data_IF_696281647884
#
_entry.id   IF_696281647884
#
_cell.length_a   1.000
_cell.length_b   1.000
_cell.length_c   1.000
_cell.angle_alpha   90.00
_cell.angle_beta   90.00
_cell.angle_gamma   90.00
#
_symmetry.space_group_name_H-M   'P 1'
#
loop_
_entity.id
_entity.type
_entity.pdbx_description
1 polymer ?
#
# COMPACT_ATOMS: atom_id res chain seq x y z
N UNK A 1 -6.66 19.30 -3.45
CA UNK A 1 -5.26 19.29 -3.16
C UNK A 1 -4.75 18.32 -4.56
N UNK A 2 -3.82 18.90 -4.93
CA UNK A 2 -2.97 18.99 -6.27
C UNK A 2 -1.94 17.81 -5.88
N UNK A 3 -1.39 16.73 -6.60
CA UNK A 3 -1.06 15.42 -6.75
C UNK A 3 0.80 16.19 -6.30
N UNK A 4 1.34 17.06 -6.97
CA UNK A 4 2.36 17.98 -6.57
C UNK A 4 2.33 18.61 -5.22
N UNK A 5 1.81 18.81 -4.70
CA UNK A 5 1.06 19.62 -3.17
C UNK A 5 1.44 18.44 -2.19
N UNK A 6 1.13 16.77 -2.24
CA UNK A 6 1.00 15.55 -1.46
C UNK A 6 2.46 15.29 -1.59
N UNK A 7 3.05 14.85 -3.00
CA UNK A 7 3.79 14.76 -2.79
C UNK A 7 5.36 15.74 -2.30
N UNK A 8 5.46 17.12 -2.61
CA UNK A 8 5.39 17.76 -1.40
C UNK A 8 5.70 18.06 0.09
N UNK A 9 4.81 17.41 0.86
CA UNK A 9 4.31 17.31 2.01
C UNK A 9 4.75 16.16 2.47
N UNK A 10 4.86 15.13 1.20
CA UNK A 10 5.23 13.43 1.89
C UNK A 10 7.27 13.70 1.63
N UNK A 11 7.81 14.27 0.61
CA UNK A 11 8.98 15.16 0.50
C UNK A 11 9.36 15.52 2.10
N UNK A 12 8.73 16.64 2.55
CA UNK A 12 9.48 17.04 3.54
C UNK A 12 9.02 15.98 4.93
N UNK A 13 8.05 15.35 5.19
CA UNK A 13 7.61 14.03 5.85
C UNK A 13 8.78 12.74 5.66
N UNK A 14 9.70 12.67 4.58
CA UNK A 14 10.48 11.23 4.19
C UNK A 14 12.19 11.82 3.90
N UNK A 15 11.84 13.08 3.28
CA UNK A 15 13.34 13.62 3.17
C UNK A 15 13.98 12.37 1.52
N UNK A 16 12.81 12.28 0.66
CA UNK A 16 13.28 11.54 -0.63
C UNK A 16 13.68 12.15 -1.93
N UNK A 17 13.65 13.41 -1.74
CA UNK A 17 14.00 14.03 -2.71
C UNK A 17 15.74 14.61 -2.47
N UNK A 18 15.84 14.68 -1.11
CA UNK A 18 17.32 15.02 -0.69
C UNK A 18 18.06 13.73 -0.74
N UNK A 19 17.66 12.48 -0.33
CA UNK A 19 18.52 11.69 -0.43
C UNK A 19 17.91 10.16 -0.89
N UNK A 20 17.44 10.50 -2.11
CA UNK A 20 16.99 9.55 -3.45
C UNK A 20 17.72 8.48 -3.46
N UNK A 21 19.15 8.46 -3.32
CA UNK A 21 19.65 7.24 -3.36
C UNK A 21 19.82 6.22 -2.03
N UNK A 22 19.30 6.47 -0.97
CA UNK A 22 19.04 5.99 0.14
C UNK A 22 18.08 5.24 0.25
N UNK A 23 17.31 5.12 -0.33
CA UNK A 23 15.55 4.39 -0.73
C UNK A 23 16.20 3.72 -1.66
N UNK A 24 15.88 2.46 -1.64
CA UNK A 24 16.33 1.25 -2.37
C UNK A 24 14.74 1.26 -3.48
N UNK A 25 14.85 0.51 -4.64
CA UNK A 25 13.35 0.12 -5.36
C UNK A 25 12.59 -0.12 -4.34
N UNK A 26 12.15 -0.67 -3.85
CA UNK A 26 11.39 -1.51 -2.53
C UNK A 26 10.52 -0.54 -1.56
N UNK A 27 11.44 0.33 -1.12
CA UNK A 27 10.94 1.34 -0.16
C UNK A 27 10.94 2.90 -0.70
N UNK A 28 10.75 3.28 -2.01
CA UNK A 28 11.31 4.89 -2.41
C UNK A 28 9.84 5.18 -2.40
N UNK A 29 9.73 6.24 -1.56
CA UNK A 29 8.64 6.71 -1.16
C UNK A 29 7.54 7.17 -2.56
N UNK A 30 8.22 7.74 -3.17
CA UNK A 30 7.60 8.64 -4.66
C UNK A 30 6.88 7.46 -5.42
N UNK A 31 7.64 6.39 -5.32
CA UNK A 31 7.54 4.97 -6.38
C UNK A 31 6.12 4.33 -6.04
N UNK A 32 6.11 4.57 -4.40
CA UNK A 32 4.95 3.71 -4.12
C UNK A 32 3.54 5.14 -3.76
N UNK A 33 3.83 6.51 -3.98
CA UNK A 33 2.63 7.42 -4.19
C UNK A 33 2.34 7.19 -5.77
N UNK A 34 3.30 7.02 -6.58
CA UNK A 34 2.88 7.37 -7.87
C UNK A 34 2.26 5.69 -8.32
N UNK A 35 2.62 4.72 -7.65
CA UNK A 35 2.17 3.81 -7.55
C UNK A 35 0.49 3.24 -7.27
N UNK A 36 0.50 3.74 -6.14
CA UNK A 36 -0.85 4.34 -5.61
C UNK A 36 -2.21 5.31 -6.61
N UNK A 37 -1.41 6.12 -6.71
CA UNK A 37 -2.21 7.36 -7.64
C UNK A 37 -2.74 6.25 -8.69
N UNK A 38 -1.81 5.83 -9.51
CA UNK A 38 -2.20 4.87 -10.95
C UNK A 38 -3.08 3.74 -10.53
N UNK A 39 -2.78 2.77 -9.39
CA UNK A 39 -3.91 1.98 -8.85
C UNK A 39 -5.49 2.40 -8.64
N UNK A 40 -5.60 3.13 -8.20
CA UNK A 40 -6.79 4.14 -7.67
C UNK A 40 -7.54 4.42 -9.07
N UNK A 41 -6.88 5.40 -9.96
CA UNK A 41 -7.35 5.32 -10.89
C UNK A 41 -7.19 4.64 -12.43
N UNK A 42 -6.75 3.49 -11.95
CA UNK A 42 -6.46 2.08 -12.85
C UNK A 42 -5.59 2.45 -14.15
N UNK A 43 -4.75 3.28 -13.70
CA UNK A 43 -4.20 3.78 -14.92
C UNK A 43 -2.92 3.48 -15.14
N UNK A 44 -2.66 1.87 -15.49
CA UNK A 44 -1.18 1.62 -15.65
C UNK A 44 -0.01 2.72 -16.56
N UNK A 45 -0.75 2.52 -17.42
CA UNK A 45 0.00 3.75 -18.66
C UNK A 45 0.82 4.73 -17.35
N UNK A 46 0.73 5.54 -16.66
CA UNK A 46 1.29 6.26 -15.84
C UNK A 46 2.20 5.70 -14.64
N UNK A 47 1.97 4.58 -14.54
CA UNK A 47 3.16 3.54 -13.76
C UNK A 47 4.49 3.37 -14.45
N UNK A 48 3.99 3.01 -15.38
CA UNK A 48 5.33 1.94 -16.46
C UNK A 48 5.77 3.63 -17.32
N UNK A 49 5.26 4.74 -17.11
CA UNK A 49 6.28 5.79 -17.77
C UNK A 49 7.08 6.10 -16.68
N UNK A 50 6.55 5.95 -15.18
CA UNK A 50 7.48 6.28 -14.19
C UNK A 50 8.65 5.20 -14.27
N UNK A 51 8.11 3.83 -14.48
CA UNK A 51 9.33 2.84 -14.09
C UNK A 51 9.82 2.92 -15.30
N UNK A 52 9.86 2.68 -15.98
CA UNK A 52 10.76 2.43 -17.56
C UNK A 52 11.75 4.33 -17.66
N UNK A 53 11.53 5.22 -16.82
CA UNK A 53 12.83 6.44 -16.51
C UNK A 53 13.16 6.01 -15.27
N UNK A 54 12.59 5.45 -14.37
CA UNK A 54 13.50 5.65 -13.15
C UNK A 54 14.11 4.00 -12.43
N UNK A 55 13.88 3.39 -12.99
CA UNK A 55 13.76 1.71 -12.90
C UNK A 55 13.41 0.98 -14.13
N UNK A 56 14.38 0.92 -15.19
CA UNK A 56 13.69 0.08 -16.31
C UNK A 56 14.27 -1.18 -15.94
N UNK A 57 15.17 -1.94 -15.05
CA UNK A 57 15.12 -2.60 -15.01
C UNK A 57 14.21 -3.82 -14.21
N UNK A 58 13.91 -3.56 -12.89
CA UNK A 58 12.88 -3.96 -12.26
C UNK A 58 11.24 -3.52 -12.96
N UNK A 59 11.04 -2.58 -14.13
CA UNK A 59 9.71 -2.52 -14.63
C UNK A 59 8.97 -3.35 -14.84
N UNK A 60 9.49 -4.80 -15.55
CA UNK A 60 8.40 -5.76 -16.12
C UNK A 60 7.65 -6.34 -14.93
N UNK A 61 8.73 -6.56 -13.88
CA UNK A 61 8.54 -7.95 -12.54
C UNK A 61 7.54 -6.59 -11.95
N UNK A 62 7.45 -5.63 -11.99
CA UNK A 62 6.88 -4.58 -11.04
C UNK A 62 5.49 -4.15 -11.52
N UNK A 63 5.37 -4.09 -13.11
CA UNK A 63 4.46 -4.03 -13.56
C UNK A 63 3.16 -5.46 -13.42
N UNK A 64 3.50 -7.00 -13.39
CA UNK A 64 2.45 -7.71 -13.50
C UNK A 64 2.13 -8.04 -12.36
N UNK A 65 3.25 -7.69 -10.54
CA UNK A 65 2.93 -7.10 -8.96
C UNK A 65 1.48 -6.04 -9.48
N UNK A 66 1.89 -5.05 -10.20
CA UNK A 66 0.83 -3.93 -9.92
C UNK A 66 -0.31 -4.92 -10.97
N UNK A 67 -0.66 -5.18 -12.52
CA UNK A 67 -1.89 -5.95 -13.27
C UNK A 67 -2.74 -6.68 -11.99
N UNK A 68 -1.57 -7.72 -11.06
CA UNK A 68 -2.21 -8.19 -9.72
C UNK A 68 -2.94 -7.82 -9.08
N UNK A 69 -2.61 -6.65 -8.52
CA UNK A 69 -2.83 -5.79 -7.26
C UNK A 69 -4.21 -5.09 -8.28
N UNK A 70 -4.29 -4.61 -9.00
CA UNK A 70 -5.41 -3.74 -9.66
C UNK A 70 -6.45 -4.77 -9.46
N UNK A 71 -6.08 -6.49 -10.29
CA UNK A 71 -7.31 -6.79 -10.22
C UNK A 71 -7.93 -7.51 -8.73
N UNK A 72 -7.13 -7.39 -7.72
CA UNK A 72 -7.06 -7.43 -6.44
C UNK A 72 -7.55 -6.36 -5.44
N UNK A 73 -7.77 -4.81 -5.59
CA UNK A 73 -7.85 -3.93 -5.38
C UNK A 73 -9.19 -3.82 -5.36
N UNK A 74 -9.55 -3.54 -3.73
CA UNK A 74 -11.00 -3.40 -3.18
C UNK A 74 -11.35 -2.04 -2.57
N UNK A 75 -12.16 -1.10 -2.93
CA UNK A 75 -12.40 0.09 -1.94
C UNK A 75 -13.33 -0.16 -1.25
N UNK A 76 -13.24 -0.27 0.53
CA UNK A 76 -14.13 -0.56 0.83
C UNK A 76 -14.54 0.59 1.84
N UNK A 77 -15.70 0.64 2.89
CA UNK A 77 -15.97 1.66 3.25
C UNK A 77 -16.13 1.04 4.56
N UNK A 78 -15.88 1.37 5.75
CA UNK A 78 -15.58 1.06 7.24
C UNK A 78 -16.68 -0.16 7.58
N UNK A 79 -17.98 -0.18 7.31
CA UNK A 79 -18.25 -1.42 7.11
C UNK A 79 -18.42 -2.95 6.60
N UNK A 80 -17.98 -2.56 5.05
CA UNK A 80 -17.19 -3.74 4.21
C UNK A 80 -16.19 -4.07 4.79
N UNK A 81 -15.27 -3.59 5.51
CA UNK A 81 -13.77 -3.51 5.62
C UNK A 81 -13.70 -4.39 6.68
N UNK A 82 -14.45 -4.41 7.85
CA UNK A 82 -14.71 -4.96 8.88
C UNK A 82 -14.88 -6.42 8.70
N UNK A 83 -15.95 -6.30 7.79
CA UNK A 83 -16.75 -7.44 7.05
C UNK A 83 -15.93 -8.33 6.57
N UNK A 84 -15.55 -7.94 5.71
CA UNK A 84 -14.04 -8.52 4.78
C UNK A 84 -12.79 -8.79 5.64
N UNK A 85 -12.43 -7.89 6.49
CA UNK A 85 -11.23 -8.74 7.54
C UNK A 85 -11.62 -10.27 8.20
N UNK A 86 -13.21 -9.78 9.25
CA UNK A 86 -13.48 -10.48 9.65
C UNK A 86 -13.71 -12.11 8.93
N UNK A 87 -14.46 -11.89 7.52
CA UNK A 87 -15.02 -12.99 6.64
C UNK A 87 -13.32 -13.73 6.44
N UNK A 88 -12.18 -13.07 6.19
CA UNK A 88 -11.36 -13.54 5.47
C UNK A 88 -9.88 -13.47 6.22
N UNK A 89 -10.27 -13.63 7.98
CA UNK A 89 -9.57 -14.14 8.37
C UNK A 89 -8.17 -12.91 9.19
N UNK A 90 -8.39 -11.88 8.47
CA UNK A 90 -7.48 -11.01 8.14
C UNK A 90 -6.98 -10.27 9.89
N UNK A 91 -5.89 -10.52 10.19
CA UNK A 91 -5.19 -9.91 11.59
C UNK A 91 -4.24 -9.29 11.37
N UNK A 92 -3.53 -8.64 10.01
CA UNK A 92 -2.47 -8.06 10.05
C UNK A 92 -2.78 -7.33 8.89
N UNK A 93 -2.48 -5.69 8.70
CA UNK A 93 -2.18 -5.30 7.58
C UNK A 93 -1.43 -4.43 7.39
N UNK A 94 -0.63 -4.78 5.99
CA UNK A 94 0.73 -4.29 5.61
C UNK A 94 0.27 -2.64 4.79
N UNK A 95 0.57 -1.48 5.58
CA UNK A 95 0.37 -0.42 4.90
C UNK A 95 1.49 -0.02 3.58
N UNK A 96 1.11 0.29 2.53
CA UNK A 96 2.25 1.07 1.52
C UNK A 96 2.82 1.85 1.92
N UNK A 97 2.51 2.95 2.42
CA UNK A 97 3.13 4.42 2.69
C UNK A 97 2.45 4.67 3.73
N UNK A 98 2.24 5.87 4.38
CA UNK A 98 1.90 6.25 6.29
C UNK A 98 0.64 5.99 6.30
N UNK A 99 0.05 4.65 7.17
CA UNK A 99 -1.52 4.36 7.42
C UNK A 99 -2.31 5.35 7.76
N UNK A 100 -1.70 6.53 8.65
CA UNK A 100 -3.05 7.27 8.75
C UNK A 100 -3.54 8.36 7.39
N UNK A 101 -2.82 8.10 6.81
CA UNK A 101 -3.06 9.07 4.86
C UNK A 101 -4.17 7.93 4.69
N UNK A 102 -4.96 8.55 4.22
CA UNK A 102 -6.00 8.66 2.73
C UNK A 102 -5.90 7.94 1.40
N UNK A 103 -4.40 7.79 1.15
CA UNK A 103 -4.19 7.34 0.05
C UNK A 103 -3.01 6.24 0.20
N UNK A 104 -3.24 5.51 1.25
CA UNK A 104 -2.32 4.34 1.76
C UNK A 104 -3.44 2.50 1.30
N UNK A 105 -2.46 2.42 0.73
CA UNK A 105 -3.35 0.78 0.04
C UNK A 105 -2.41 -0.15 1.15
N UNK A 106 -3.88 -1.33 1.86
CA UNK A 106 -3.77 -2.24 2.77
C UNK A 106 -3.33 -3.41 2.09
N UNK A 107 -2.35 -4.03 2.18
CA UNK A 107 -2.18 -4.98 1.57
C UNK A 107 -2.73 -6.25 2.82
N UNK A 108 -4.02 -7.01 2.79
CA UNK A 108 -4.54 -8.00 3.68
C UNK A 108 -3.53 -9.03 4.37
N UNK A 109 -3.18 -9.16 5.69
CA UNK A 109 -2.63 -10.39 5.55
C UNK A 109 -3.16 -11.37 6.62
N UNK A 110 -2.75 -12.77 6.25
CA UNK A 110 -3.12 -13.39 7.79
C UNK A 110 -1.62 -13.95 8.48
N UNK A 111 -1.11 -14.10 9.18
CA UNK A 111 -0.34 -14.63 9.78
C UNK A 111 -0.58 -14.99 10.98
N UNK A 112 0.54 -16.04 11.54
CA UNK A 112 0.14 -16.83 13.16
C UNK A 112 0.84 -15.42 13.90
N UNK A 113 0.16 -15.90 15.32
CA UNK A 113 0.21 -15.04 16.44
C UNK A 113 1.63 -15.01 16.92
N UNK A 114 2.71 -15.80 16.58
CA UNK A 114 4.46 -15.71 16.78
C UNK A 114 4.72 -14.95 16.37
N UNK A 115 4.34 -14.54 14.70
CA UNK A 115 4.98 -13.76 13.81
C UNK A 115 4.08 -12.70 13.78
N UNK A 116 3.32 -12.14 14.39
CA UNK A 116 2.27 -10.77 14.60
C UNK A 116 3.23 -10.09 16.03
N UNK A 117 3.88 -10.59 16.82
CA UNK A 117 4.81 -10.13 17.81
C UNK A 117 5.96 -8.83 17.08
N UNK A 118 6.55 -10.16 16.58
CA UNK A 118 7.84 -9.58 15.39
C UNK A 118 7.74 -8.65 14.69
N UNK A 119 6.23 -8.96 13.67
CA UNK A 119 5.71 -7.70 12.82
C UNK A 119 5.87 -6.88 13.15
N UNK A 120 5.09 -6.51 14.40
CA UNK A 120 4.91 -5.75 15.49
C UNK A 120 5.70 -4.56 16.04
N UNK A 121 7.06 -4.78 16.46
CA UNK A 121 7.81 -4.63 16.99
C UNK A 121 8.70 -3.63 16.50
N UNK A 122 8.29 -3.09 15.12
CA UNK A 122 8.90 -1.76 14.28
C UNK A 122 8.27 -0.50 14.00
N UNK A 123 6.64 -1.00 14.59
CA UNK A 123 5.38 -0.15 14.35
C UNK A 123 5.55 1.31 14.09
N UNK A 124 6.52 1.48 15.30
CA UNK A 124 6.33 3.42 15.52
C UNK A 124 7.80 3.93 14.40
N UNK A 125 8.84 3.44 13.73
CA UNK A 125 9.89 3.40 13.50
C UNK A 125 9.74 3.69 12.15
N UNK A 126 9.35 2.55 11.14
CA UNK A 126 8.88 2.97 10.08
C UNK A 126 7.63 4.07 9.73
N UNK A 127 7.73 4.58 8.17
CA UNK A 127 6.86 5.34 7.74
C UNK A 127 5.69 4.50 6.58
N UNK A 128 6.62 3.32 5.92
CA UNK A 128 6.86 3.19 4.95
C UNK A 128 6.33 1.52 5.15
N UNK A 129 5.44 0.34 4.77
CA UNK A 129 5.57 -1.04 4.83
C UNK A 129 5.46 -1.20 6.51
N UNK A 130 4.38 -0.65 7.24
CA UNK A 130 3.90 -0.31 8.07
C UNK A 130 3.21 -1.31 8.91
N UNK A 131 3.09 -1.74 9.68
CA UNK A 131 2.18 -3.39 10.27
C UNK A 131 0.94 -2.10 10.94
N UNK A 132 -0.11 -2.66 10.93
CA UNK A 132 -1.11 -2.64 11.58
C UNK A 132 -2.74 -2.99 11.76
N UNK A 133 -2.86 -3.20 12.80
CA UNK A 133 -4.20 -4.27 13.25
C UNK A 133 -5.42 -3.34 12.52
N UNK A 134 -6.33 -4.27 12.08
CA UNK A 134 -7.32 -3.92 11.49
C UNK A 134 -8.43 -2.23 12.18
N UNK A 135 -8.47 -2.87 13.46
CA UNK A 135 -8.84 -1.77 14.19
C UNK A 135 -8.75 -0.86 13.88
N UNK A 136 -7.37 -0.49 13.79
CA UNK A 136 -6.34 0.88 13.75
C UNK A 136 -6.89 1.83 12.54
N UNK A 137 -7.32 0.98 11.36
CA UNK A 137 -7.65 1.68 10.36
C UNK A 137 -8.92 2.07 9.98
N UNK A 138 -9.77 1.29 10.60
CA UNK A 138 -11.74 1.56 10.46
C UNK A 138 -12.21 2.71 11.00
N UNK A 139 -11.38 3.85 10.90
CA UNK A 139 -11.64 5.18 11.67
C UNK A 139 -11.98 6.04 10.35
N UNK A 140 -12.13 5.47 8.96
CA UNK A 140 -11.73 6.32 7.76
C UNK A 140 -12.86 6.34 7.06
N UNK A 141 -12.93 7.23 6.01
CA UNK A 141 -14.16 6.98 5.01
C UNK A 141 -14.40 5.70 4.30
N UNK A 142 -13.18 5.51 3.72
CA UNK A 142 -12.56 4.36 2.92
C UNK A 142 -11.37 3.79 3.09
N UNK A 143 -11.46 2.81 2.58
CA UNK A 143 -10.37 1.97 2.93
C UNK A 143 -9.67 0.84 1.63
N UNK A 144 -8.72 1.11 1.02
CA UNK A 144 -7.92 0.61 -0.25
C UNK A 144 -7.17 -0.62 0.49
N UNK A 145 -7.56 -1.96 -0.11
CA UNK A 145 -7.55 -3.25 0.07
C UNK A 145 -6.96 -3.69 -0.76
N UNK A 146 -5.69 -4.60 -0.82
CA UNK A 146 -4.93 -5.12 -1.54
C UNK A 146 -5.19 -6.74 -0.74
N UNK A 147 -6.08 -7.70 -1.49
CA UNK A 147 -5.83 -9.01 -1.18
C UNK A 147 -5.28 -9.77 -1.91
N UNK A 148 -4.24 -9.34 -2.71
CA UNK A 148 -3.28 -10.46 -3.81
C UNK A 148 -2.53 -11.64 -2.46
N UNK A 149 -1.97 -10.83 -1.12
CA UNK A 149 -1.58 -11.88 -0.77
C UNK A 149 -2.57 -12.78 0.23
N UNK A 150 -3.57 -12.74 0.25
CA UNK A 150 -4.51 -13.74 0.49
C UNK A 150 -4.61 -15.07 -0.21
N UNK A 151 -4.57 -16.43 0.50
CA UNK A 151 -4.68 -17.40 -0.83
C UNK A 151 -5.89 -17.61 -1.00
N UNK A 152 -7.61 -17.71 -0.77
CA UNK A 152 -8.20 -17.28 -1.41
C UNK A 152 -9.33 -15.67 -1.15
N UNK A 153 -8.54 -14.90 -2.15
CA UNK A 153 -9.47 -13.89 -2.92
C UNK A 153 -10.04 -13.86 -3.86
N UNK A 154 -11.32 -14.26 -2.84
CA UNK A 154 -12.95 -14.29 -4.07
C UNK A 154 -13.20 -12.68 -3.72
N UNK A 155 -13.57 -12.09 -4.59
CA UNK A 155 -14.48 -10.71 -4.42
C UNK A 155 -15.45 -11.35 -3.84
N UNK A 156 -16.00 -10.53 -3.01
CA UNK A 156 -17.55 -11.21 -2.21
C UNK A 156 -18.68 -10.28 -3.09
N UNK A 157 -19.06 -10.97 -4.31
CA UNK A 157 -20.30 -10.10 -4.54
C UNK A 157 -21.45 -9.70 -3.86
#
# INVERSE_FOLDING_TARGET
MEWTERLKTYNEKYGFESDAKRYGFDFNPERLLIRNEALRQADRDLYEAYLREKFPVEAPLELEQFDLVLANLLRLNNYEAERFFRMKGVNLLRSDIWYQGEDAIFTALQVAEDDIVLLTEGMDTEKIENHVFPEQVLNRAFVWVDGTQLADFERVE
#
